data_IF_749847248018
#
_entry.id   IF_749847248018
#
_cell.length_a   1.000
_cell.length_b   1.000
_cell.length_c   1.000
_cell.angle_alpha   90.00
_cell.angle_beta   90.00
_cell.angle_gamma   90.00
#
_symmetry.space_group_name_H-M   'P 1'
#
loop_
_entity.id
_entity.type
_entity.pdbx_description
1 polymer ?
#
# COMPACT_ATOMS: atom_id res chain seq x y z
N UNK A 1 -3.37 6.60 -0.58
CA UNK A 1 -3.12 8.00 -0.27
C UNK A 1 -2.26 8.13 -1.45
N UNK A 2 -2.17 9.76 -1.92
CA UNK A 2 -1.50 9.85 -2.85
C UNK A 2 0.19 9.78 -2.80
N UNK A 3 0.35 9.89 -1.53
CA UNK A 3 1.92 10.00 -1.27
C UNK A 3 2.49 8.58 -0.64
N UNK A 4 1.42 7.81 -0.03
CA UNK A 4 1.97 6.61 0.61
C UNK A 4 0.59 5.86 0.66
N UNK A 5 0.96 4.50 1.30
CA UNK A 5 0.44 2.92 1.35
C UNK A 5 0.32 2.71 2.07
N UNK A 6 -1.21 1.93 2.60
CA UNK A 6 -0.96 0.92 3.53
C UNK A 6 -1.45 -0.28 2.97
N UNK A 7 -0.87 -1.34 3.61
CA UNK A 7 -1.37 -2.79 3.23
C UNK A 7 -1.58 -4.07 3.90
N UNK A 8 -2.63 -4.41 4.25
CA UNK A 8 -2.29 -6.01 4.87
C UNK A 8 -2.25 -6.78 4.18
N UNK A 9 -1.03 -7.40 4.42
CA UNK A 9 -0.81 -9.11 3.44
C UNK A 9 -0.91 -10.06 4.34
N UNK A 10 -1.12 -11.12 3.94
CA UNK A 10 -1.37 -12.61 4.65
C UNK A 10 -0.64 -12.80 3.50
N UNK A 11 0.79 -13.69 4.73
CA UNK A 11 2.12 -14.63 3.68
C UNK A 11 0.96 -16.04 3.94
N UNK A 12 1.38 -16.54 2.62
CA UNK A 12 0.96 -17.71 2.65
C UNK A 12 1.54 -18.66 2.56
N UNK A 13 3.19 -18.49 3.11
CA UNK A 13 3.66 -19.75 3.35
C UNK A 13 4.45 -19.67 4.88
N UNK A 14 4.45 -20.71 5.23
CA UNK A 14 4.85 -20.65 6.93
C UNK A 14 6.15 -20.49 7.33
N UNK A 15 7.17 -20.16 6.45
CA UNK A 15 8.43 -19.02 6.81
C UNK A 15 8.27 -18.03 5.02
N UNK A 16 8.38 -17.14 5.37
CA UNK A 16 8.25 -15.86 4.60
C UNK A 16 9.33 -14.78 5.25
N UNK A 17 9.50 -13.43 4.81
CA UNK A 17 10.50 -12.59 4.82
C UNK A 17 9.74 -11.07 4.47
N UNK A 18 9.17 -10.45 5.54
CA UNK A 18 8.68 -9.53 5.45
C UNK A 18 9.64 -8.10 4.32
N UNK A 19 10.74 -8.45 4.97
CA UNK A 19 11.88 -7.58 4.15
C UNK A 19 12.07 -7.91 2.35
N UNK A 20 11.78 -9.06 2.39
CA UNK A 20 11.89 -9.64 0.81
C UNK A 20 10.72 -9.23 -0.14
N UNK A 21 9.21 -9.47 1.16
CA UNK A 21 7.81 -8.79 0.28
C UNK A 21 7.91 -7.61 -0.25
N UNK A 22 8.21 -6.80 0.97
CA UNK A 22 8.58 -5.51 0.20
C UNK A 22 9.47 -4.87 -0.16
N UNK A 23 10.40 -5.77 -0.45
CA UNK A 23 11.80 -5.40 -1.81
C UNK A 23 10.93 -5.57 -2.82
N UNK A 24 10.15 -6.66 -3.33
CA UNK A 24 9.37 -7.18 -4.41
C UNK A 24 8.17 -5.83 -4.84
N UNK A 25 7.39 -5.93 -3.75
CA UNK A 25 6.65 -5.01 -4.07
C UNK A 25 6.93 -3.39 -4.10
N UNK A 26 8.30 -2.69 -3.78
CA UNK A 26 9.18 -1.89 -3.92
C UNK A 26 9.78 -1.57 -5.00
N UNK A 27 10.14 -2.71 -5.49
CA UNK A 27 11.27 -2.25 -6.89
C UNK A 27 10.26 -2.76 -8.32
N UNK A 28 9.19 -3.69 -7.87
CA UNK A 28 8.84 -3.42 -9.27
C UNK A 28 7.41 -1.93 -9.35
N UNK A 29 7.23 -1.07 -8.53
CA UNK A 29 6.72 0.00 -8.85
C UNK A 29 7.52 1.01 -8.92
N UNK A 30 8.31 1.15 -8.36
CA UNK A 30 9.66 1.79 -8.43
C UNK A 30 10.18 2.00 -9.88
N UNK A 31 10.28 0.45 -10.74
CA UNK A 31 10.75 0.52 -12.28
C UNK A 31 10.10 1.05 -13.06
N UNK A 32 8.54 0.95 -12.66
CA UNK A 32 7.25 1.50 -13.31
C UNK A 32 7.41 2.85 -13.46
N UNK A 33 7.42 3.38 -11.93
CA UNK A 33 7.11 4.83 -12.20
C UNK A 33 8.14 5.09 -12.94
N UNK A 34 9.59 5.36 -12.12
CA UNK A 34 10.68 5.84 -12.84
C UNK A 34 11.03 5.90 -14.23
N UNK A 35 10.74 4.95 -15.01
CA UNK A 35 10.49 4.90 -16.26
C UNK A 35 9.44 5.83 -17.33
N UNK A 36 8.17 5.81 -16.75
CA UNK A 36 7.09 6.36 -17.14
C UNK A 36 7.35 7.75 -16.50
N UNK A 37 7.86 8.27 -15.70
CA UNK A 37 8.40 9.91 -15.22
C UNK A 37 9.18 10.10 -16.36
N UNK A 38 10.27 9.26 -16.91
CA UNK A 38 11.28 10.06 -17.88
C UNK A 38 10.64 10.14 -19.37
N UNK A 39 10.36 8.78 -19.55
CA UNK A 39 9.41 8.82 -20.73
C UNK A 39 8.47 10.07 -20.71
N UNK A 40 7.51 10.85 -19.93
CA UNK A 40 7.05 11.70 -20.01
C UNK A 40 7.60 12.86 -19.52
N UNK A 41 9.10 12.95 -19.82
CA UNK A 41 9.81 14.25 -19.27
C UNK A 41 9.04 14.97 -17.85
N UNK A 42 8.74 14.23 -16.98
CA UNK A 42 8.05 15.11 -16.07
C UNK A 42 8.72 15.28 -15.00
N UNK A 43 8.06 16.63 -14.80
CA UNK A 43 8.79 17.42 -13.65
C UNK A 43 8.88 17.16 -12.62
N UNK A 44 8.28 16.35 -12.32
CA UNK A 44 8.23 15.63 -10.57
C UNK A 44 9.50 14.39 -10.41
N UNK A 45 10.35 14.26 -11.84
CA UNK A 45 11.14 13.70 -11.66
C UNK A 45 11.95 14.08 -10.77
N UNK A 46 12.14 15.58 -10.65
CA UNK A 46 13.49 16.16 -9.20
C UNK A 46 12.82 15.70 -8.34
N UNK A 47 11.68 15.42 -7.92
CA UNK A 47 10.90 14.77 -6.24
C UNK A 47 11.64 13.13 -6.24
N UNK A 48 12.56 13.32 -7.00
CA UNK A 48 12.85 11.34 -6.64
C UNK A 48 14.42 11.78 -6.36
N UNK A 49 14.82 12.86 -6.68
CA UNK A 49 16.08 12.84 -6.65
C UNK A 49 16.88 12.97 -4.71
N UNK A 50 17.86 11.82 -4.91
CA UNK A 50 17.84 10.80 -3.80
C UNK A 50 19.98 11.45 -3.63
N UNK A 51 19.86 12.25 -2.57
CA UNK A 51 21.20 13.26 -2.94
C UNK A 51 22.15 12.56 -1.56
N UNK A 52 23.12 11.76 -1.80
CA UNK A 52 23.86 11.63 -0.78
C UNK A 52 24.74 12.13 -0.74
N UNK A 53 25.50 11.92 0.82
CA UNK A 53 26.61 12.60 1.39
C UNK A 53 27.27 12.94 0.66
N UNK A 54 28.41 11.98 -0.25
CA UNK A 54 29.43 11.84 -1.37
C UNK A 54 29.27 12.72 -2.86
N UNK A 55 28.35 13.40 -2.74
CA UNK A 55 27.32 13.81 -3.66
C UNK A 55 26.63 13.19 -5.04
N UNK A 56 26.82 11.97 -4.71
CA UNK A 56 26.01 11.44 -5.93
C UNK A 56 24.56 11.12 -5.71
N UNK A 57 24.06 11.67 -6.95
CA UNK A 57 22.21 11.37 -6.98
C UNK A 57 21.92 10.75 -7.62
N UNK A 58 21.08 9.69 -7.22
CA UNK A 58 20.30 8.71 -7.54
C UNK A 58 18.68 9.27 -7.83
N UNK A 59 17.75 8.38 -8.40
CA UNK A 59 16.68 8.39 -8.45
C UNK A 59 15.84 7.62 -8.08
N UNK A 60 14.66 7.66 -6.43
CA UNK A 60 14.33 6.84 -5.50
C UNK A 60 12.81 6.92 -5.66
N UNK A 61 11.88 6.42 -5.81
CA UNK A 61 10.48 6.76 -5.75
C UNK A 61 9.98 6.07 -4.47
N UNK A 62 10.17 5.42 -3.36
CA UNK A 62 10.26 5.10 -1.86
C UNK A 62 11.04 5.73 -1.42
N UNK A 63 10.38 6.47 -0.14
CA UNK A 63 11.46 6.79 1.40
C UNK A 63 12.02 5.48 1.58
N UNK A 64 13.94 6.49 2.11
CA UNK A 64 14.83 5.43 2.48
C UNK A 64 14.03 4.42 3.91
N UNK A 65 14.70 2.74 3.73
CA UNK A 65 14.13 2.36 4.90
C UNK A 65 13.62 1.48 3.71
N UNK A 66 13.14 0.22 5.11
CA UNK A 66 11.98 -0.91 4.96
C UNK A 66 10.64 -0.27 4.86
N UNK A 67 10.40 0.75 5.65
CA UNK A 67 8.59 1.17 5.58
C UNK A 67 8.23 1.04 7.45
N UNK A 68 7.15 0.99 7.53
CA UNK A 68 6.69 0.61 8.87
C UNK A 68 5.84 -0.82 8.58
N UNK A 69 6.11 -1.98 9.59
CA UNK A 69 5.73 -2.95 9.33
C UNK A 69 5.12 -3.63 10.57
N UNK A 70 4.03 -4.01 11.40
CA UNK A 70 3.73 -4.72 11.95
C UNK A 70 3.08 -6.06 12.01
N UNK A 71 3.22 -7.20 12.68
CA UNK A 71 2.06 -8.18 12.82
C UNK A 71 1.03 -8.13 13.50
N UNK A 72 -0.05 -8.34 12.84
CA UNK A 72 -1.03 -8.90 13.73
C UNK A 72 -2.00 -10.34 13.62
N UNK A 73 -2.16 -10.25 14.94
CA UNK A 73 -2.77 -11.78 15.67
C UNK A 73 -3.91 -11.98 15.52
N UNK A 74 -4.41 -11.45 16.19
CA UNK A 74 -5.92 -11.08 16.95
C UNK A 74 -6.76 -10.92 15.72
N UNK A 75 -7.86 -11.73 15.83
CA UNK A 75 -9.30 -11.26 14.55
C UNK A 75 -10.00 -9.86 14.47
N UNK A 76 -9.76 -9.09 15.66
CA UNK A 76 -10.68 -8.21 16.41
C UNK A 76 -9.68 -7.00 15.81
N UNK A 77 -8.05 -7.50 15.97
CA UNK A 77 -6.96 -6.30 15.73
C UNK A 77 -7.08 -5.92 14.11
N UNK A 78 -7.05 -7.17 13.51
CA UNK A 78 -7.06 -7.46 11.95
C UNK A 78 -8.05 -6.36 11.56
N UNK A 79 -9.59 -6.98 11.76
CA UNK A 79 -10.84 -6.15 11.49
C UNK A 79 -10.70 -4.56 11.98
N UNK A 80 -10.64 -4.24 12.87
CA UNK A 80 -10.03 -3.04 13.53
C UNK A 80 -9.15 -1.90 12.14
N UNK A 81 -8.18 -2.62 12.03
CA UNK A 81 -6.74 -2.36 10.76
C UNK A 81 -7.36 -1.82 9.25
N UNK A 82 -8.49 -2.68 8.94
CA UNK A 82 -9.27 -2.62 7.57
C UNK A 82 -9.99 -1.13 7.56
N UNK A 83 -10.76 -1.22 8.74
CA UNK A 83 -11.96 -0.53 8.73
C UNK A 83 -10.32 0.84 9.13
N UNK A 84 -9.70 0.91 9.76
CA UNK A 84 -9.12 2.22 9.70
C UNK A 84 -8.11 2.69 8.47
N UNK A 85 -7.43 1.20 7.30
CA UNK A 85 -7.19 1.44 5.97
C UNK A 85 -8.15 2.18 5.03
N UNK A 86 -9.17 1.85 5.01
CA UNK A 86 -10.69 2.10 4.31
C UNK A 86 -11.09 3.22 4.76
N UNK A 87 -11.01 4.09 6.45
CA UNK A 87 -11.46 5.17 6.57
C UNK A 87 -10.16 6.46 6.15
N UNK A 88 -8.91 5.86 6.26
CA UNK A 88 -8.30 7.10 6.00
C UNK A 88 -8.02 8.06 4.64
N UNK A 89 -8.56 7.49 3.24
CA UNK A 89 -8.75 8.64 2.64
C UNK A 89 -9.55 9.67 3.64
N UNK A 90 -10.91 9.29 3.61
CA UNK A 90 -12.14 10.06 4.08
C UNK A 90 -11.81 11.32 4.96
N UNK A 91 -10.68 10.65 6.79
CA UNK A 91 -9.85 11.34 6.95
C UNK A 91 -8.59 12.25 6.85
N UNK A 92 -8.55 12.29 5.80
CA UNK A 92 -7.21 12.87 4.76
C UNK A 92 -8.09 13.92 3.76
N UNK A 93 -9.56 13.86 4.24
CA UNK A 93 -10.03 14.79 3.00
C UNK A 93 -10.52 14.67 1.19
N UNK A 94 -9.93 12.93 0.73
CA UNK A 94 -9.54 12.91 -0.40
C UNK A 94 -11.01 11.98 -0.88
N UNK A 95 -12.04 12.17 -0.30
CA UNK A 95 -13.28 11.74 -0.57
C UNK A 95 -14.50 11.83 0.75
N UNK A 96 -15.70 11.51 0.28
CA UNK A 96 -16.78 11.54 1.59
C UNK A 96 -17.40 10.35 2.32
N UNK A 97 -16.44 9.60 1.59
CA UNK A 97 -16.52 8.14 1.83
C UNK A 97 -15.43 6.74 1.16
N UNK A 98 -15.61 5.88 1.99
CA UNK A 98 -14.56 4.85 1.95
C UNK A 98 -14.46 4.19 0.66
N UNK A 99 -15.53 4.24 0.05
CA UNK A 99 -15.86 3.28 -1.00
C UNK A 99 -15.63 4.27 -2.62
N UNK A 100 -15.77 5.30 -2.58
CA UNK A 100 -15.50 6.52 -3.30
C UNK A 100 -13.92 6.55 -3.77
N UNK A 101 -12.57 6.91 -2.72
CA UNK A 101 -11.47 6.00 -3.28
C UNK A 101 -11.30 5.06 -3.62
N UNK A 102 -11.21 5.24 -5.04
CA UNK A 102 -10.64 4.55 -6.53
C UNK A 102 -9.57 3.47 -5.82
N UNK A 103 -8.64 4.16 -5.32
CA UNK A 103 -7.22 3.33 -5.07
C UNK A 103 -7.36 2.40 -3.26
N UNK A 104 -8.52 2.62 -2.76
CA UNK A 104 -8.77 1.58 -1.80
C UNK A 104 -9.40 0.39 -2.37
N UNK A 105 -9.21 -0.99 -1.15
CA UNK A 105 -9.89 -1.96 -1.32
C UNK A 105 -11.68 -1.47 -1.28
N UNK A 106 -11.51 -0.61 -0.08
CA UNK A 106 -13.49 -0.20 0.49
C UNK A 106 -14.33 -0.97 -0.28
N UNK A 107 -14.61 -0.20 -1.26
CA UNK A 107 -15.38 -0.92 -2.69
C UNK A 107 -15.72 -2.06 -2.54
N UNK A 108 -14.63 -3.11 -3.28
CA UNK A 108 -14.42 -4.54 -3.17
C UNK A 108 -14.86 -4.93 -2.13
N UNK A 109 -14.48 -4.64 -1.41
CA UNK A 109 -14.87 -5.60 0.14
C UNK A 109 -16.06 -4.97 0.65
N UNK A 110 -17.22 -3.93 -0.01
CA UNK A 110 -18.72 -3.54 1.02
C UNK A 110 -19.42 -4.71 -0.23
N UNK A 111 -19.05 -4.64 -1.56
CA UNK A 111 -19.52 -5.43 -3.16
C UNK A 111 -18.40 -5.92 -3.96
N UNK A 112 -18.41 -7.30 -3.51
CA UNK A 112 -17.52 -8.05 -4.49
C UNK A 112 -17.84 -7.90 -5.63
N UNK A 113 -16.28 -7.85 -6.54
CA UNK A 113 -16.28 -7.71 -7.77
C UNK A 113 -15.99 -5.79 -8.39
N UNK A 114 -16.74 -5.25 -7.19
CA UNK A 114 -16.97 -4.03 -7.50
C UNK A 114 -15.29 -2.93 -7.81
N UNK A 115 -14.56 -3.27 -7.07
CA UNK A 115 -13.10 -2.79 -6.48
C UNK A 115 -12.06 -2.90 -8.23
N UNK A 116 -10.84 -2.31 -7.87
CA UNK A 116 -9.84 -2.35 -8.82
C UNK A 116 -9.32 -3.71 -8.99
N UNK A 117 -8.85 -4.69 -7.83
CA UNK A 117 -8.59 -5.83 -7.51
C UNK A 117 -9.54 -7.02 -7.28
N UNK A 118 -9.79 -8.46 -7.78
CA UNK A 118 -10.90 -8.78 -6.96
C UNK A 118 -9.75 -9.27 -6.09
N UNK A 119 -11.05 -9.09 -4.90
CA UNK A 119 -10.53 -9.58 -3.31
C UNK A 119 -10.72 -11.07 -2.82
N UNK A 120 -10.01 -11.46 -2.01
CA UNK A 120 -10.37 -13.19 -1.50
C UNK A 120 -10.80 -12.84 -0.13
N UNK A 121 -12.18 -12.85 -0.11
CA UNK A 121 -13.04 -12.23 0.81
C UNK A 121 -12.92 -13.80 2.19
N UNK A 122 -13.05 -15.12 1.65
CA UNK A 122 -13.06 -16.05 2.14
C UNK A 122 -11.93 -16.51 3.50
N UNK A 123 -10.86 -15.71 3.28
CA UNK A 123 -9.90 -15.81 4.07
C UNK A 123 -9.76 -14.59 5.19
N UNK A 124 -10.29 -13.59 5.04
CA UNK A 124 -11.21 -12.70 6.28
C UNK A 124 -11.41 -13.67 7.50
N UNK A 125 -10.17 -12.90 8.47
CA UNK A 125 -10.58 -13.41 10.18
C UNK A 125 -11.96 -13.27 10.30
N UNK A 126 -12.61 -14.07 11.29
CA UNK A 126 -14.69 -14.05 11.62
C UNK A 126 -14.27 -13.22 12.51
N UNK A 127 -14.97 -12.78 13.07
CA UNK A 127 -15.32 -12.11 14.43
C UNK A 127 -15.74 -13.38 15.47
N UNK A 128 -14.55 -13.84 16.32
CA UNK A 128 -15.48 -14.34 17.39
C UNK A 128 -16.01 -14.05 18.03
N UNK A 129 -17.39 -13.02 17.86
CA UNK A 129 -18.21 -12.92 18.46
C UNK A 129 -19.73 -13.71 18.15
N UNK A 130 -20.79 -14.23 18.85
CA UNK A 130 -21.17 -15.27 18.82
C UNK A 130 -22.36 -15.12 18.45
#
# INVERSE_FOLDING_TARGET
MPEHVHVLIWPRRHEYSISAILKTLKQSVARVALVHLRDTRSHAMHLLEDRQPNGKVSCRFWQRGGGYDRNLMEPATMLAEIDYIHANPVRRGLCERPIEWACSSARGYVRAGSGMLRLNLESLPMSVDG
#
